data_IF_142812905362
#
_entry.id   IF_142812905362
#
_cell.length_a   1.000
_cell.length_b   1.000
_cell.length_c   1.000
_cell.angle_alpha   90.00
_cell.angle_beta   90.00
_cell.angle_gamma   90.00
#
_symmetry.space_group_name_H-M   'P 1'
#
loop_
_entity.id
_entity.type
_entity.pdbx_description
1 polymer ?
#
# COMPACT_ATOMS: atom_id res chain seq x y z
N UNK A 1 19.46 -15.57 18.38
CA UNK A 1 18.77 -14.69 17.53
C UNK A 1 19.28 -14.05 16.83
N UNK A 2 20.13 -12.62 17.19
CA UNK A 2 20.76 -11.57 16.07
C UNK A 2 21.69 -12.49 15.65
N UNK A 3 21.95 -13.51 15.10
CA UNK A 3 22.98 -14.64 14.67
C UNK A 3 22.02 -15.39 13.45
N UNK A 4 21.09 -15.87 13.99
CA UNK A 4 20.03 -16.29 12.93
C UNK A 4 19.07 -15.56 12.29
N UNK A 5 19.06 -14.52 12.19
CA UNK A 5 18.91 -12.93 11.41
C UNK A 5 19.89 -12.76 10.04
N UNK A 6 20.78 -12.68 10.77
CA UNK A 6 22.17 -12.46 9.67
C UNK A 6 22.25 -13.18 9.27
N UNK A 7 22.29 -14.88 9.68
CA UNK A 7 22.40 -16.12 8.90
C UNK A 7 21.09 -16.02 7.43
N UNK A 8 20.19 -15.62 8.03
CA UNK A 8 19.13 -15.79 7.26
C UNK A 8 18.74 -14.30 6.03
N UNK A 9 19.48 -13.74 6.41
CA UNK A 9 20.04 -12.40 5.45
C UNK A 9 20.78 -12.75 4.48
N UNK A 10 21.90 -13.27 5.11
CA UNK A 10 22.93 -13.91 4.33
C UNK A 10 22.84 -14.53 3.36
N UNK A 11 22.04 -15.84 3.57
CA UNK A 11 21.64 -16.89 2.94
C UNK A 11 20.43 -16.51 1.81
N UNK A 12 19.69 -15.61 2.24
CA UNK A 12 19.05 -14.72 0.94
C UNK A 12 19.50 -13.96 -0.16
N UNK A 13 20.55 -13.18 0.46
CA UNK A 13 21.50 -12.56 -0.17
C UNK A 13 22.21 -13.65 -1.44
N UNK A 14 22.70 -14.94 -0.60
CA UNK A 14 24.17 -15.81 -1.61
C UNK A 14 22.48 -16.06 -2.83
N UNK A 15 21.32 -16.34 -2.59
CA UNK A 15 20.44 -17.10 -3.51
C UNK A 15 20.18 -15.81 -4.50
N UNK A 16 19.81 -14.64 -4.08
CA UNK A 16 19.97 -13.71 -4.80
C UNK A 16 21.07 -13.14 -5.87
N UNK A 17 22.45 -13.33 -5.12
CA UNK A 17 23.65 -13.44 -6.25
C UNK A 17 23.46 -14.43 -7.48
N UNK A 18 23.11 -15.42 -6.98
CA UNK A 18 23.17 -16.99 -8.21
C UNK A 18 21.83 -16.51 -9.47
N UNK A 19 21.05 -15.70 -9.29
CA UNK A 19 20.21 -14.97 -10.37
C UNK A 19 19.97 -13.88 -10.77
N UNK A 20 21.15 -13.25 -10.18
CA UNK A 20 21.29 -11.83 -10.96
C UNK A 20 21.05 -10.92 -12.22
N UNK A 21 20.76 -11.99 -13.00
CA UNK A 21 19.97 -11.88 -14.62
C UNK A 21 18.20 -11.92 -14.75
N UNK A 22 17.98 -12.30 -13.76
CA UNK A 22 16.52 -12.46 -13.77
C UNK A 22 15.65 -11.21 -12.65
N UNK A 23 17.13 -10.63 -11.83
CA UNK A 23 16.26 -9.39 -10.90
C UNK A 23 15.89 -8.41 -11.49
N UNK A 24 15.04 -7.50 -11.85
CA UNK A 24 14.99 -5.83 -12.32
C UNK A 24 14.58 -4.96 -11.39
N UNK A 25 15.15 -3.62 -10.89
CA UNK A 25 14.63 -2.83 -10.03
C UNK A 25 14.19 -1.59 -10.57
N UNK A 26 12.91 -1.20 -9.80
CA UNK A 26 12.48 0.35 -10.48
C UNK A 26 11.93 0.61 -9.51
N UNK A 27 11.45 1.94 -9.91
CA UNK A 27 10.70 3.20 -8.95
C UNK A 27 8.90 3.26 -9.82
N UNK A 28 8.16 3.44 -8.32
CA UNK A 28 6.63 3.22 -8.58
C UNK A 28 5.96 4.38 -8.24
N UNK A 29 5.08 5.27 -8.84
CA UNK A 29 4.63 6.03 -7.82
C UNK A 29 3.16 6.17 -8.42
N UNK A 30 2.44 7.02 -8.07
CA UNK A 30 0.62 6.94 -8.30
C UNK A 30 -0.01 7.48 -7.16
N UNK A 31 -1.26 7.87 -7.80
CA UNK A 31 -2.76 8.52 -6.87
C UNK A 31 -3.11 6.89 -6.01
N UNK A 32 -3.38 7.50 -5.18
CA UNK A 32 -4.57 6.45 -3.44
C UNK A 32 -5.58 7.28 -3.74
N UNK A 33 -6.91 6.34 -3.82
CA UNK A 33 -7.59 6.52 -3.48
C UNK A 33 -8.25 5.61 -2.40
N UNK A 34 -8.24 5.97 -1.26
CA UNK A 34 -8.21 5.12 0.13
C UNK A 34 -9.66 5.50 1.07
N UNK A 35 -10.49 4.64 1.65
CA UNK A 35 -11.28 4.44 2.71
C UNK A 35 -11.69 3.59 3.66
N UNK A 36 -12.12 3.77 4.98
CA UNK A 36 -11.97 3.40 5.44
C UNK A 36 -13.18 2.47 5.76
N UNK A 37 -13.32 1.09 5.56
CA UNK A 37 -14.64 0.58 5.42
C UNK A 37 -15.48 0.07 6.76
N UNK A 38 -16.65 -0.20 6.98
CA UNK A 38 -17.57 0.10 8.16
C UNK A 38 -17.74 1.66 8.69
N UNK A 39 -17.44 2.53 8.36
CA UNK A 39 -18.10 3.96 8.69
C UNK A 39 -18.83 4.71 7.61
N UNK A 40 -20.61 4.60 7.60
CA UNK A 40 -21.53 4.70 7.18
C UNK A 40 -21.43 6.41 6.41
N UNK A 41 -20.31 7.37 7.07
CA UNK A 41 -19.97 8.54 7.31
C UNK A 41 -18.51 8.60 5.96
N UNK A 42 -17.59 7.65 6.19
CA UNK A 42 -16.57 7.67 5.17
C UNK A 42 -16.71 7.91 3.83
N UNK A 43 -15.87 8.95 3.40
CA UNK A 43 -15.35 9.27 1.90
C UNK A 43 -14.34 9.21 1.39
N UNK A 44 -13.72 8.79 0.36
CA UNK A 44 -13.20 8.17 -0.16
C UNK A 44 -12.10 9.74 -0.66
N UNK A 45 -10.47 9.63 0.60
CA UNK A 45 -9.50 10.42 0.42
C UNK A 45 -8.85 10.08 -1.08
N UNK A 46 -8.52 11.05 -1.51
CA UNK A 46 -7.62 11.08 -2.76
C UNK A 46 -6.09 11.74 -1.74
N UNK A 47 -4.89 10.76 -2.21
CA UNK A 47 -3.56 11.16 -1.78
C UNK A 47 -2.48 10.24 -2.93
N UNK A 48 -1.11 10.01 -2.91
CA UNK A 48 -0.28 9.48 -3.79
C UNK A 48 0.49 8.40 -2.77
N UNK A 49 1.40 7.41 -3.88
CA UNK A 49 2.06 6.59 -2.93
C UNK A 49 3.91 6.98 -4.22
N UNK A 50 4.33 6.85 -3.40
CA UNK A 50 6.14 6.50 -4.56
C UNK A 50 6.57 5.75 -3.77
N UNK A 51 7.43 5.03 -4.46
CA UNK A 51 8.54 4.34 -3.90
C UNK A 51 9.23 2.91 -4.60
N UNK A 52 10.04 2.45 -4.10
CA UNK A 52 11.26 0.95 -5.28
C UNK A 52 10.43 -0.18 -5.21
N UNK A 53 10.59 -0.81 -6.18
CA UNK A 53 10.33 -2.43 -6.02
C UNK A 53 11.83 -2.66 -7.00
N UNK A 54 11.71 -4.50 -6.53
CA UNK A 54 12.47 -5.30 -7.61
C UNK A 54 11.79 -6.77 -7.70
N UNK A 55 11.52 -6.83 -8.90
CA UNK A 55 10.67 -7.44 -9.64
C UNK A 55 12.18 -8.75 -10.02
N UNK A 56 11.52 -9.89 -9.62
CA UNK A 56 12.40 -11.26 -9.89
C UNK A 56 11.68 -12.16 -10.43
N UNK A 57 11.81 -12.34 -11.35
CA UNK A 57 11.44 -12.89 -12.62
C UNK A 57 11.58 -15.09 -12.31
N UNK A 58 10.58 -15.59 -11.93
CA UNK A 58 11.19 -16.76 -11.93
C UNK A 58 10.65 -17.75 -13.26
N UNK A 59 10.04 -17.58 -14.10
CA UNK A 59 9.99 -17.67 -15.72
C UNK A 59 9.48 -16.88 -15.94
N UNK A 60 9.01 -17.65 -17.82
CA UNK A 60 8.57 -16.17 -18.27
C UNK A 60 6.98 -16.04 -18.25
N UNK A 61 6.24 -16.48 -17.34
CA UNK A 61 5.25 -16.06 -16.58
C UNK A 61 5.06 -15.49 -15.69
N UNK A 62 5.95 -16.12 -14.52
CA UNK A 62 5.76 -15.74 -12.94
C UNK A 62 7.16 -15.05 -12.65
N UNK A 63 6.73 -14.23 -11.93
CA UNK A 63 7.31 -13.05 -11.51
C UNK A 63 6.98 -13.22 -9.35
N UNK A 64 8.12 -12.75 -8.35
CA UNK A 64 7.95 -11.80 -7.61
C UNK A 64 7.86 -10.89 -7.25
N UNK A 65 7.31 -9.76 -6.76
CA UNK A 65 7.63 -8.51 -6.98
C UNK A 65 7.79 -7.99 -5.40
N UNK A 66 8.33 -8.02 -4.40
CA UNK A 66 8.28 -6.89 -3.13
C UNK A 66 9.17 -5.34 -3.66
N UNK A 67 8.22 -4.67 -2.79
CA UNK A 67 7.84 -3.52 -3.07
C UNK A 67 8.44 -2.36 -1.64
N UNK A 68 8.80 -1.16 -1.48
CA UNK A 68 8.93 -0.21 -0.48
C UNK A 68 8.15 0.89 -0.59
N UNK A 69 6.85 1.07 -0.61
CA UNK A 69 6.07 2.26 -1.06
C UNK A 69 5.92 3.32 0.40
N UNK A 70 6.21 4.87 0.46
CA UNK A 70 5.25 5.54 1.16
C UNK A 70 3.70 5.79 0.72
N UNK A 71 3.03 5.60 1.47
CA UNK A 71 1.73 5.84 0.89
C UNK A 71 0.62 6.72 1.59
N UNK A 72 0.41 7.63 1.01
CA UNK A 72 -0.68 8.28 1.92
C UNK A 72 -2.03 7.65 2.09
N UNK A 73 -2.98 7.36 3.03
CA UNK A 73 -4.06 6.68 3.47
C UNK A 73 -4.88 7.80 4.23
N UNK A 74 -6.33 6.67 4.37
CA UNK A 74 -7.14 7.69 5.66
C UNK A 74 -8.67 7.86 5.17
N UNK A 75 -9.41 8.48 5.58
CA UNK A 75 -10.64 9.11 5.07
C UNK A 75 -11.33 10.14 5.46
N UNK A 76 -11.62 10.67 4.43
CA UNK A 76 -12.52 12.18 5.07
C UNK A 76 -14.14 11.68 5.68
N UNK A 77 -14.09 12.25 6.49
CA UNK A 77 -15.75 11.83 7.83
C UNK A 77 -16.59 13.18 7.22
N UNK A 78 -18.05 13.33 7.37
CA UNK A 78 -18.90 14.56 7.23
C UNK A 78 -19.32 13.99 8.68
N UNK A 79 -19.38 14.75 9.79
CA UNK A 79 -20.21 14.81 10.98
C UNK A 79 -21.58 16.09 10.47
N UNK A 80 -22.36 15.68 10.94
CA UNK A 80 -23.60 16.37 10.48
C UNK A 80 -24.44 16.50 11.94
N UNK A 81 -24.52 18.16 12.55
CA UNK A 81 -25.33 18.70 13.81
C UNK A 81 -26.33 19.01 13.73
N UNK A 82 -27.66 19.40 14.35
CA UNK A 82 -28.63 19.73 14.56
C UNK A 82 -29.43 19.30 13.48
N UNK A 83 -29.62 17.89 13.21
CA UNK A 83 -30.42 17.37 12.29
C UNK A 83 -30.40 17.66 10.86
N UNK A 84 -28.73 18.10 10.02
CA UNK A 84 -28.53 18.75 8.97
C UNK A 84 -28.17 20.04 8.67
N UNK A 85 -28.50 20.92 9.35
CA UNK A 85 -28.50 22.23 9.68
C UNK A 85 -26.73 22.86 9.67
N UNK A 86 -26.23 21.77 10.15
CA UNK A 86 -24.92 22.01 10.34
C UNK A 86 -24.01 21.12 9.98
N UNK A 87 -23.15 20.91 8.68
CA UNK A 87 -21.85 20.00 8.92
C UNK A 87 -20.55 20.19 8.99
N UNK A 88 -19.86 19.48 9.74
CA UNK A 88 -18.73 20.15 9.66
C UNK A 88 -17.98 18.68 9.38
N UNK A 89 -16.93 18.74 8.45
CA UNK A 89 -15.73 18.00 7.96
C UNK A 89 -14.60 17.49 8.34
N UNK A 90 -14.12 16.34 8.70
CA UNK A 90 -12.66 15.93 9.09
C UNK A 90 -12.15 14.91 8.22
N UNK A 91 -10.87 15.31 8.37
CA UNK A 91 -10.59 14.23 7.56
C UNK A 91 -9.10 13.58 8.35
N UNK A 92 -9.64 12.24 8.46
CA UNK A 92 -8.33 11.24 8.93
C UNK A 92 -7.10 10.97 8.02
N UNK A 93 -5.73 11.73 8.17
CA UNK A 93 -4.48 11.84 7.08
C UNK A 93 -3.83 10.79 8.13
N UNK A 94 -3.79 9.45 7.22
CA UNK A 94 -2.86 8.69 7.86
C UNK A 94 -1.14 8.10 6.63
N UNK A 95 -0.20 7.94 6.91
CA UNK A 95 0.70 7.42 6.12
C UNK A 95 1.36 6.50 6.58
N UNK A 96 1.53 5.80 5.65
CA UNK A 96 2.39 4.29 5.98
C UNK A 96 3.60 4.30 5.18
N UNK A 97 4.54 3.68 5.62
CA UNK A 97 5.66 2.72 4.72
C UNK A 97 4.85 1.40 4.64
N UNK A 98 4.34 0.79 3.33
CA UNK A 98 3.95 -0.35 2.85
C UNK A 98 5.15 -1.38 2.07
N UNK A 99 4.98 -2.30 2.92
CA UNK A 99 5.97 -3.46 1.83
C UNK A 99 4.60 -4.95 1.54
N UNK A 100 4.71 -4.43 0.39
CA UNK A 100 4.02 -5.03 -0.70
C UNK A 100 4.67 -6.57 -1.14
N UNK A 101 4.21 -7.79 -1.36
CA UNK A 101 5.54 -8.98 -1.92
C UNK A 101 4.00 -9.55 -2.66
N UNK A 102 4.41 -8.72 -4.32
CA UNK A 102 3.27 -9.50 -5.18
C UNK A 102 3.72 -10.42 -5.97
N UNK A 103 2.91 -11.76 -6.06
CA UNK A 103 3.37 -12.27 -7.16
C UNK A 103 2.50 -12.15 -8.39
N UNK A 104 3.08 -12.32 -9.58
CA UNK A 104 2.95 -11.96 -10.84
C UNK A 104 2.89 -13.12 -12.02
N UNK A 105 1.63 -12.75 -12.73
CA UNK A 105 1.27 -14.17 -13.79
C UNK A 105 1.32 -13.04 -15.09
N UNK A 106 1.94 -12.89 -15.81
CA UNK A 106 2.39 -12.05 -17.36
C UNK A 106 1.62 -13.17 -18.15
N UNK A 107 0.30 -12.85 -18.64
CA UNK A 107 -1.12 -13.56 -19.90
C UNK A 107 0.54 -13.08 -21.22
N UNK A 108 0.67 -12.10 -21.17
CA UNK A 108 1.50 -11.46 -22.42
C UNK A 108 2.41 -10.99 -21.64
N UNK A 109 4.06 -11.09 -22.49
CA UNK A 109 4.81 -10.39 -22.33
C UNK A 109 5.01 -8.87 -21.55
N UNK A 110 3.92 -8.39 -22.03
CA UNK A 110 3.66 -6.45 -21.40
C UNK A 110 2.59 -6.52 -20.75
N UNK A 111 1.70 -7.62 -20.27
CA UNK A 111 0.47 -7.74 -19.39
C UNK A 111 0.39 -8.96 -18.86
N UNK A 112 0.11 -8.19 -16.91
CA UNK A 112 0.13 -9.41 -15.73
C UNK A 112 -0.56 -8.80 -14.92
N UNK A 113 -1.12 -9.92 -14.33
CA UNK A 113 -1.99 -9.59 -13.01
C UNK A 113 -0.90 -10.07 -11.54
N UNK A 114 -1.34 -9.39 -10.77
CA UNK A 114 -0.83 -9.35 -9.43
C UNK A 114 -1.41 -10.12 -8.48
N UNK A 115 -1.12 -10.73 -7.56
CA UNK A 115 -2.06 -10.75 -6.01
C UNK A 115 -0.64 -10.97 -4.53
N UNK A 116 -0.78 -10.47 -3.76
CA UNK A 116 -0.13 -10.80 -2.53
C UNK A 116 -0.56 -10.09 -1.39
N UNK A 117 -0.09 -10.55 -0.11
CA UNK A 117 0.00 -10.10 1.14
C UNK A 117 1.09 -8.21 0.87
N UNK A 118 0.70 -7.44 2.03
CA UNK A 118 0.68 -6.13 1.82
C UNK A 118 0.93 -6.03 3.58
N UNK A 119 2.13 -5.86 3.94
CA UNK A 119 2.07 -5.07 5.58
C UNK A 119 2.94 -3.88 5.53
N UNK A 120 1.77 -2.65 6.04
CA UNK A 120 1.95 -1.25 6.41
C UNK A 120 2.48 -1.02 7.71
N UNK A 121 3.28 -0.11 7.86
CA UNK A 121 4.13 0.60 9.30
C UNK A 121 3.47 1.91 9.00
N UNK A 122 2.62 2.14 10.29
CA UNK A 122 1.91 3.56 10.27
C UNK A 122 3.36 4.82 10.55
N UNK A 123 3.71 5.58 9.41
CA UNK A 123 4.26 6.62 9.64
C UNK A 123 4.00 7.35 10.63
N UNK A 124 2.90 8.09 10.25
CA UNK A 124 2.25 9.28 10.86
C UNK A 124 0.58 9.27 10.81
N UNK A 125 -0.29 9.96 11.44
CA UNK A 125 -1.70 9.68 11.35
C UNK A 125 -1.72 11.30 12.11
N UNK A 126 -2.99 11.99 11.58
CA UNK A 126 -3.32 13.29 11.50
C UNK A 126 -4.73 13.58 11.55
N UNK A 127 -5.58 13.42 12.77
CA UNK A 127 -6.93 14.33 12.45
C UNK A 127 -7.27 15.80 11.76
N UNK A 128 -7.46 16.62 10.58
CA UNK A 128 -7.68 17.42 10.47
C UNK A 128 -9.25 18.05 10.34
N UNK A 129 -9.42 19.00 11.07
CA UNK A 129 -10.78 19.96 11.46
C UNK A 129 -10.73 21.16 11.05
N UNK A 130 -11.05 21.63 9.94
CA UNK A 130 -10.67 23.38 9.79
C UNK A 130 -9.20 23.54 9.84
N UNK A 131 -8.82 24.74 10.38
CA UNK A 131 -7.65 24.57 10.68
C UNK A 131 -7.03 24.33 11.62
N UNK A 132 -7.18 23.66 12.54
CA UNK A 132 -6.34 22.39 13.24
C UNK A 132 -6.47 21.46 12.97
N UNK A 133 -5.35 20.57 13.14
CA UNK A 133 -4.52 19.45 12.74
C UNK A 133 -3.81 18.91 14.21
N UNK A 134 -4.35 17.98 15.14
CA UNK A 134 -4.11 17.20 16.28
C UNK A 134 -3.45 15.77 15.36
N UNK A 135 -2.32 15.70 16.09
CA UNK A 135 -1.83 14.42 16.46
C UNK A 135 -2.27 13.23 16.58
N UNK A 136 -2.48 11.79 16.38
CA UNK A 136 -3.19 11.11 16.66
C UNK A 136 -3.07 9.26 16.28
N UNK A 137 -1.55 9.46 16.13
CA UNK A 137 -0.35 7.84 15.82
C UNK A 137 -0.46 7.54 17.16
N UNK A 138 -1.01 7.88 18.34
CA UNK A 138 -0.59 6.68 19.34
C UNK A 138 -2.15 6.14 19.43
N UNK A 139 -3.17 6.45 19.15
CA UNK A 139 -4.43 5.85 19.18
C UNK A 139 -4.31 5.32 17.90
N UNK A 140 -3.94 5.04 17.07
CA UNK A 140 -3.93 3.37 16.23
C UNK A 140 -2.97 2.75 16.00
N UNK A 141 -3.09 1.42 15.21
CA UNK A 141 -2.21 0.50 15.28
C UNK A 141 -1.07 0.91 14.57
N UNK A 142 -0.21 0.86 14.65
CA UNK A 142 1.15 0.97 14.21
C UNK A 142 1.53 0.11 13.13
N UNK A 143 0.74 -1.18 13.15
CA UNK A 143 0.47 -2.14 11.77
C UNK A 143 -0.62 -2.33 10.99
N UNK A 144 -0.69 -2.36 9.88
CA UNK A 144 -1.71 -2.70 8.87
C UNK A 144 -1.74 -3.97 8.31
N UNK A 145 -1.84 -5.05 8.34
CA UNK A 145 -2.10 -6.06 7.27
C UNK A 145 -3.44 -5.67 5.92
N UNK A 146 -3.07 -6.50 4.90
CA UNK A 146 -3.46 -6.53 4.09
C UNK A 146 -3.49 -7.34 2.76
N UNK A 147 -4.27 -7.49 2.03
CA UNK A 147 -3.87 -8.34 0.64
C UNK A 147 -4.49 -7.21 -0.44
N UNK A 148 -3.13 -7.36 -1.84
CA UNK A 148 -3.18 -6.70 -3.11
C UNK A 148 -3.81 -7.15 -3.77
N UNK A 149 -4.43 -6.94 -4.61
CA UNK A 149 -4.62 -7.56 -6.21
C UNK A 149 -4.84 -6.55 -6.84
N UNK A 150 -4.01 -7.35 -8.52
CA UNK A 150 -4.27 -5.57 -9.54
C UNK A 150 -3.49 -6.50 -10.64
N UNK A 151 -3.47 -5.68 -11.52
CA UNK A 151 -2.82 -5.62 -12.89
C UNK A 151 -1.41 -4.33 -13.38
N UNK A 152 -1.17 -4.84 -14.31
CA UNK A 152 -0.32 -3.57 -15.06
C UNK A 152 0.21 -4.25 -16.53
N UNK A 153 0.45 -3.45 -17.08
CA UNK A 153 1.06 -3.45 -18.22
C UNK A 153 2.39 -2.73 -18.36
N UNK A 154 3.17 -3.53 -18.77
CA UNK A 154 4.83 -2.61 -19.07
C UNK A 154 5.25 -2.29 -20.69
N UNK A 155 5.41 -1.42 -21.14
CA UNK A 155 6.14 -0.92 -22.69
C UNK A 155 7.41 -1.18 -22.90
N UNK A 156 8.04 -1.31 -24.05
CA UNK A 156 9.57 -2.19 -24.24
C UNK A 156 10.31 -0.84 -23.50
N UNK A 157 10.38 0.52 -23.57
CA UNK A 157 10.96 1.46 -23.10
C UNK A 157 11.43 1.51 -21.00
N UNK A 158 10.92 0.35 -21.05
CA UNK A 158 10.83 0.53 -19.13
C UNK A 158 9.94 0.83 -18.16
N UNK A 159 9.15 1.26 -19.03
CA UNK A 159 8.10 2.51 -18.46
C UNK A 159 6.57 1.28 -18.40
N UNK A 160 6.05 1.37 -17.07
CA UNK A 160 4.51 0.80 -17.48
C UNK A 160 3.59 1.52 -16.56
N UNK A 161 2.31 1.26 -16.62
CA UNK A 161 1.26 1.41 -15.69
C UNK A 161 0.65 0.32 -14.69
N UNK A 162 0.28 0.65 -13.68
CA UNK A 162 -0.35 -0.50 -12.87
C UNK A 162 -1.96 -0.13 -12.33
N UNK A 163 -2.94 -0.75 -12.08
CA UNK A 163 -3.95 0.09 -11.20
C UNK A 163 -3.47 -1.77 -10.18
N UNK A 164 -4.09 -1.41 -8.63
CA UNK A 164 -4.29 -2.36 -7.77
C UNK A 164 -5.28 -2.10 -6.61
N UNK A 165 -5.77 -2.65 -6.22
CA UNK A 165 -6.77 -2.20 -4.69
C UNK A 165 -6.21 -3.44 -4.18
N UNK A 166 -6.35 -2.92 -2.83
CA UNK A 166 -5.64 -3.33 -1.30
C UNK A 166 -6.65 -3.11 -0.19
N UNK A 167 -7.17 -4.64 0.08
CA UNK A 167 -7.84 -4.57 1.17
C UNK A 167 -6.77 -5.12 1.89
N UNK A 168 -7.48 -3.76 3.38
CA UNK A 168 -7.19 -3.96 4.58
C UNK A 168 -7.70 -4.76 5.42
N UNK A 169 -7.31 -5.90 6.43
CA UNK A 169 -7.33 -7.41 6.65
C UNK A 169 -7.63 -7.18 8.30
N UNK A 170 -6.29 -6.17 9.00
CA UNK A 170 -6.67 -5.59 10.19
C UNK A 170 -7.29 -4.48 10.33
N UNK A 171 -7.83 -4.36 11.99
CA UNK A 171 -8.37 -3.61 12.02
C UNK A 171 -7.23 -2.30 12.48
N UNK A 172 -7.88 -0.97 12.34
CA UNK A 172 -6.58 0.41 12.26
C UNK A 172 -6.48 1.07 13.66
N UNK A 173 -7.91 0.79 14.26
CA UNK A 173 -7.69 1.39 16.09
C UNK A 173 -7.69 -0.01 17.08
N UNK A 174 -7.02 0.56 18.06
CA UNK A 174 -6.53 0.07 19.36
C UNK A 174 -8.00 -0.65 19.97
N UNK A 175 -9.16 -0.06 19.76
CA UNK A 175 -9.94 -0.74 20.45
C UNK A 175 -10.79 -1.17 19.73
N UNK A 176 -10.80 -3.19 19.74
CA UNK A 176 -11.99 -4.15 19.21
C UNK A 176 -13.30 -3.48 19.30
N UNK A 177 -13.96 -2.56 19.33
CA UNK A 177 -15.31 -2.18 19.47
C UNK A 177 -15.92 -1.80 18.18
N UNK A 178 -15.15 -1.22 17.02
CA UNK A 178 -14.70 -0.87 15.91
C UNK A 178 -13.94 -1.53 15.02
N UNK A 179 -14.67 -2.25 13.48
CA UNK A 179 -14.00 -2.66 12.74
C UNK A 179 -13.32 -2.29 11.73
N UNK A 180 -12.42 -1.37 11.57
CA UNK A 180 -11.90 0.13 10.79
C UNK A 180 -10.47 -1.02 9.99
N UNK A 181 -11.48 -0.80 8.61
CA UNK A 181 -10.63 -1.65 7.85
C UNK A 181 -9.86 -0.49 6.46
N UNK A 182 -8.38 -0.70 6.37
CA UNK A 182 -8.40 -0.03 5.15
C UNK A 182 -9.02 -0.19 3.71
N UNK A 183 -9.26 0.57 2.15
CA UNK A 183 -9.29 -0.20 1.50
C UNK A 183 -8.90 1.30 0.42
N UNK A 184 -8.01 0.44 -0.37
CA UNK A 184 -7.41 1.73 -1.41
C UNK A 184 -6.88 0.69 -2.93
N UNK A 185 -7.66 1.73 -3.49
CA UNK A 185 -7.70 1.89 -4.43
C UNK A 185 -6.12 2.40 -5.46
N UNK A 186 -5.06 1.88 -5.97
CA UNK A 186 -3.82 2.63 -6.40
C UNK A 186 -4.10 2.43 -8.34
N UNK A 187 -3.80 3.77 -8.48
CA UNK A 187 -3.47 4.11 -10.16
C UNK A 187 -2.04 4.48 -10.16
N UNK A 188 -0.97 3.99 -10.94
CA UNK A 188 0.10 4.72 -11.33
C UNK A 188 1.39 4.36 -12.04
N UNK A 189 2.26 4.72 -12.61
CA UNK A 189 3.44 5.07 -13.19
C UNK A 189 4.63 3.62 -12.53
N UNK A 190 5.16 3.05 -12.59
CA UNK A 190 6.22 2.35 -12.90
C UNK A 190 7.46 2.54 -14.02
N UNK A 191 8.98 2.70 -13.64
CA UNK A 191 10.21 2.67 -14.66
C UNK A 191 10.77 1.29 -14.00
N UNK A 192 11.28 0.35 -14.52
CA UNK A 192 12.13 -0.61 -14.44
C UNK A 192 13.43 0.04 -15.35
N UNK A 193 14.52 -0.31 -14.66
CA UNK A 193 16.17 -0.06 -15.58
C UNK A 193 16.63 -1.61 -15.05
#
# INVERSE_FOLDING_TARGET
>A
MKKLILSGILAIGTVLAVKAQSVKFGVKGGLNLAKITNESSSKTRASFYAGGLANIALDQHWAIQPELLYSGQGTKMKSSYLGGLITAESTLKTDYINIPVMVQYSIVPAFYLEAGPQLGILAGAKLKGGNVSVDVKDQMKSIDFGIGVGFGYKFDMGLGVSGRYNFGLTNLNESDKQTNKNSVAQIGLFYMF
#
